data_IF_511047859743
#
_entry.id   IF_511047859743
#
_cell.length_a   1.000
_cell.length_b   1.000
_cell.length_c   1.000
_cell.angle_alpha   90.00
_cell.angle_beta   90.00
_cell.angle_gamma   90.00
#
_symmetry.space_group_name_H-M   'P 1'
#
loop_
_entity.id
_entity.type
_entity.pdbx_description
1 polymer ?
#
# COMPACT_ATOMS: atom_id res chain seq x y z
N UNK A 1 6.60 21.23 1.64
CA UNK A 1 7.09 21.75 0.98
C UNK A 1 8.34 22.73 0.90
N UNK A 2 9.51 22.22 0.38
CA UNK A 2 10.66 23.15 0.50
C UNK A 2 10.90 24.12 -0.93
N UNK A 3 10.15 23.82 -1.89
CA UNK A 3 9.80 24.70 -3.13
C UNK A 3 9.45 26.17 -2.82
N UNK A 4 10.60 26.69 -3.84
CA UNK A 4 10.72 28.06 -4.25
C UNK A 4 11.56 28.60 -2.37
N UNK A 5 12.21 27.79 -1.69
CA UNK A 5 13.40 28.69 -0.71
C UNK A 5 14.61 28.66 -1.48
N UNK A 6 14.79 29.83 -0.75
CA UNK A 6 16.91 29.99 -1.56
C UNK A 6 17.60 28.79 -1.04
N UNK A 7 17.49 28.69 0.29
CA UNK A 7 18.13 28.14 1.59
C UNK A 7 17.58 26.61 1.68
N UNK A 8 17.65 25.59 1.67
CA UNK A 8 17.13 24.04 2.44
C UNK A 8 18.39 23.68 2.88
N UNK A 9 18.03 23.37 4.32
CA UNK A 9 19.04 22.75 5.21
C UNK A 9 18.23 21.50 5.77
N UNK A 10 18.90 20.32 5.28
CA UNK A 10 18.52 18.85 5.80
C UNK A 10 19.40 18.47 6.73
N UNK A 11 18.89 18.39 8.02
CA UNK A 11 19.46 17.98 9.45
C UNK A 11 18.99 16.63 9.59
N UNK A 12 19.77 15.14 9.95
CA UNK A 12 19.35 14.32 10.72
C UNK A 12 19.98 14.71 12.59
N UNK A 13 19.25 14.57 13.02
CA UNK A 13 19.30 14.33 14.33
C UNK A 13 18.67 12.66 15.09
N UNK A 14 19.84 12.49 15.54
CA UNK A 14 19.63 11.09 16.84
C UNK A 14 19.68 11.98 18.17
N UNK A 15 18.11 11.67 18.43
CA UNK A 15 18.22 11.77 19.63
C UNK A 15 18.16 10.45 20.97
N UNK A 16 19.35 10.31 21.28
CA UNK A 16 19.50 8.82 22.00
C UNK A 16 19.13 8.58 23.52
N UNK A 17 18.71 10.09 24.09
CA UNK A 17 18.11 10.58 25.34
C UNK A 17 17.29 10.45 26.35
N UNK A 18 16.39 10.06 25.45
CA UNK A 18 14.88 9.51 25.87
C UNK A 18 14.48 8.47 26.32
N UNK A 19 15.07 7.11 26.12
CA UNK A 19 14.64 5.74 25.95
C UNK A 19 15.72 4.66 27.02
N UNK A 20 16.45 5.29 28.16
CA UNK A 20 16.75 4.51 29.13
C UNK A 20 15.74 4.00 29.78
N UNK A 21 14.66 3.32 29.41
CA UNK A 21 13.52 2.49 29.95
C UNK A 21 14.18 0.99 30.27
N UNK A 22 14.69 0.69 31.49
CA UNK A 22 15.39 -0.94 32.07
C UNK A 22 16.64 -1.40 31.38
N UNK A 23 17.67 -0.41 31.35
CA UNK A 23 19.31 -0.97 30.90
C UNK A 23 19.53 -1.23 30.34
N UNK A 24 18.59 -1.22 29.17
CA UNK A 24 19.20 -1.64 27.38
C UNK A 24 19.96 -0.67 27.01
N UNK A 25 21.15 -0.63 26.74
CA UNK A 25 22.12 0.23 25.60
C UNK A 25 21.78 -0.54 24.27
N UNK A 26 20.61 -0.49 23.92
CA UNK A 26 20.82 -0.98 22.60
C UNK A 26 21.52 -0.12 21.22
N UNK A 27 22.37 -0.77 20.93
CA UNK A 27 23.25 -0.13 20.20
C UNK A 27 22.32 0.52 18.56
N UNK A 28 21.77 1.05 18.08
CA UNK A 28 21.20 1.74 17.11
C UNK A 28 22.18 2.23 15.84
N UNK A 29 22.00 1.93 14.89
CA UNK A 29 23.08 2.06 13.87
C UNK A 29 22.06 2.99 12.84
N UNK A 30 22.08 3.97 12.98
CA UNK A 30 21.93 4.86 11.22
C UNK A 30 23.02 4.65 10.07
N UNK A 31 22.23 3.75 9.21
CA UNK A 31 22.66 3.89 7.93
C UNK A 31 21.77 4.69 6.99
N UNK A 32 22.32 5.55 6.92
CA UNK A 32 21.96 6.27 5.60
C UNK A 32 22.84 6.36 4.26
N UNK A 33 22.01 5.83 3.51
CA UNK A 33 22.29 6.11 1.91
C UNK A 33 21.71 6.69 1.17
N UNK A 34 21.88 7.05 -0.21
CA UNK A 34 21.27 7.58 -1.41
C UNK A 34 20.45 8.46 -1.06
N UNK A 35 21.04 9.44 -0.36
CA UNK A 35 20.07 10.58 -0.13
C UNK A 35 19.93 11.23 -1.52
N UNK A 36 18.27 11.35 -1.82
CA UNK A 36 18.34 12.02 -2.95
C UNK A 36 17.16 13.05 -2.91
N UNK A 37 17.45 14.40 -3.39
CA UNK A 37 16.42 15.26 -3.52
C UNK A 37 15.81 15.56 -4.88
N UNK A 38 14.44 15.01 -5.05
CA UNK A 38 13.84 14.69 -6.51
C UNK A 38 12.75 15.91 -6.19
N UNK A 39 12.01 16.46 -7.38
CA UNK A 39 11.02 16.84 -7.78
C UNK A 39 9.84 16.07 -7.92
N UNK A 40 8.77 16.30 -6.70
CA UNK A 40 7.95 15.07 -6.94
C UNK A 40 6.76 15.31 -8.18
N UNK A 41 7.13 14.30 -8.80
CA UNK A 41 5.39 14.65 -9.77
C UNK A 41 4.17 14.61 -9.50
N UNK A 42 3.43 15.38 -9.85
CA UNK A 42 2.07 16.13 -10.01
C UNK A 42 1.41 14.41 -9.59
N UNK A 43 0.91 13.31 -10.53
CA UNK A 43 0.66 12.43 -10.43
C UNK A 43 1.91 11.29 -10.25
N UNK A 44 1.67 10.14 -8.92
CA UNK A 44 2.54 9.25 -8.74
C UNK A 44 1.93 8.79 -7.60
N UNK A 45 0.95 7.15 -8.19
CA UNK A 45 0.72 5.99 -7.26
C UNK A 45 1.65 5.07 -6.99
N UNK A 46 1.59 4.82 -5.30
CA UNK A 46 2.47 3.63 -5.04
C UNK A 46 1.58 2.84 -4.66
N UNK A 47 2.02 1.31 -4.63
CA UNK A 47 1.50 -0.18 -4.22
C UNK A 47 1.88 -0.39 -2.91
N UNK A 48 1.75 0.14 -1.83
CA UNK A 48 2.58 -0.17 -0.41
C UNK A 48 2.59 -2.03 0.25
N UNK A 49 1.45 -2.45 -0.17
CA UNK A 49 1.20 -3.87 0.34
C UNK A 49 0.14 -4.59 -0.71
N UNK A 50 -0.20 -5.73 -0.52
CA UNK A 50 -1.26 -6.15 -1.17
C UNK A 50 -1.30 -7.50 -0.30
N UNK A 51 -2.61 -8.33 -0.47
CA UNK A 51 -3.01 -9.48 0.14
C UNK A 51 -4.05 -9.65 -0.59
N UNK A 52 -3.83 -11.30 -0.85
CA UNK A 52 -4.91 -12.07 -1.65
C UNK A 52 -5.62 -12.98 -0.26
N UNK A 53 -6.48 -12.33 0.40
CA UNK A 53 -7.49 -12.95 1.23
C UNK A 53 -8.11 -11.64 2.41
N UNK A 54 -7.41 -10.37 2.07
CA UNK A 54 -7.84 -9.48 2.33
C UNK A 54 -7.04 -8.60 4.03
N UNK A 55 -7.71 -7.22 4.46
CA UNK A 55 -7.13 -6.57 5.50
C UNK A 55 -7.65 -6.97 6.41
N UNK A 56 -7.86 -7.30 7.34
CA UNK A 56 -8.11 -7.19 8.79
C UNK A 56 -8.26 -6.03 8.90
N UNK A 57 -8.85 -5.01 9.52
CA UNK A 57 -9.04 -3.96 10.53
C UNK A 57 -9.50 -3.71 11.82
N UNK A 58 -10.15 -5.37 12.09
CA UNK A 58 -10.72 -5.39 13.50
C UNK A 58 -9.84 -5.72 14.90
N UNK A 59 -8.76 -5.54 14.39
CA UNK A 59 -8.14 -5.57 16.25
C UNK A 59 -8.20 -4.35 16.86
N UNK A 60 -9.22 -3.77 16.40
CA UNK A 60 -9.68 -3.19 17.20
C UNK A 60 -9.94 -3.26 18.92
N UNK A 61 -9.84 -4.48 18.99
CA UNK A 61 -10.14 -4.90 20.53
C UNK A 61 -8.05 -5.36 20.97
N UNK A 62 -6.78 -5.03 20.14
CA UNK A 62 -5.57 -5.11 20.68
C UNK A 62 -5.65 -3.49 21.34
N UNK A 63 -6.29 -2.48 21.14
CA UNK A 63 -6.20 -1.26 21.30
C UNK A 63 -5.81 -1.19 22.99
N UNK A 64 -6.21 -1.65 23.47
CA UNK A 64 -4.94 -2.34 24.81
C UNK A 64 -3.63 -1.67 25.00
N UNK A 65 -3.22 -2.34 23.96
CA UNK A 65 -1.94 -2.21 24.04
C UNK A 65 -1.25 -0.80 22.94
N UNK A 66 -2.11 0.11 22.36
CA UNK A 66 -1.98 1.15 21.73
C UNK A 66 -1.59 0.78 20.54
N UNK A 67 -1.77 -0.32 19.79
CA UNK A 67 -0.78 -0.99 18.41
C UNK A 67 -2.27 -1.12 17.63
N UNK A 68 -2.59 -0.10 16.42
CA UNK A 68 -3.61 0.13 15.20
C UNK A 68 -2.76 -1.15 14.39
N UNK A 69 -2.80 -2.19 14.83
CA UNK A 69 -2.62 -3.06 13.31
C UNK A 69 -3.53 -3.36 12.30
N UNK A 70 -2.70 -2.88 10.85
CA UNK A 70 -3.82 -3.94 10.23
C UNK A 70 -2.68 -5.20 9.78
N UNK A 71 -3.35 -6.14 9.85
CA UNK A 71 -3.00 -7.45 9.56
C UNK A 71 -3.72 -8.02 8.03
N UNK A 72 -2.89 -7.72 7.23
CA UNK A 72 -3.11 -8.73 5.86
C UNK A 72 -3.16 -10.35 5.92
N UNK A 73 -4.28 -10.43 5.37
CA UNK A 73 -4.21 -12.17 5.41
C UNK A 73 -3.98 -13.07 4.07
N UNK A 74 -2.88 -13.53 3.43
CA UNK A 74 -2.44 -13.62 1.85
C UNK A 74 -2.34 -14.94 1.79
N UNK A 75 -3.76 -15.36 1.34
CA UNK A 75 -3.68 -16.96 1.64
C UNK A 75 -3.01 -17.83 -0.02
N UNK A 76 -2.32 -18.35 -0.30
CA UNK A 76 -0.97 -18.86 -1.41
C UNK A 76 -2.52 -20.27 -1.72
N UNK A 77 -2.45 -20.83 -0.83
CA UNK A 77 -3.36 -22.28 -0.85
C UNK A 77 -5.14 -22.55 -0.22
N UNK A 78 -5.60 -22.10 -0.96
CA UNK A 78 -7.36 -22.33 -0.66
C UNK A 78 -8.02 -24.15 -1.04
N UNK A 79 -8.22 -24.40 0.01
CA UNK A 79 -9.50 -25.95 -0.22
C UNK A 79 -10.54 -25.71 -1.07
N UNK A 80 -10.63 -25.86 -2.27
CA UNK A 80 -12.00 -26.21 -3.39
C UNK A 80 -13.35 -25.88 -2.29
N UNK A 81 -13.21 -26.57 -1.61
CA UNK A 81 -14.60 -26.76 -0.70
C UNK A 81 -14.61 -25.48 0.62
N UNK A 82 -14.03 -24.67 0.76
CA UNK A 82 -13.63 -23.20 1.47
C UNK A 82 -14.18 -21.78 0.25
N UNK A 83 -13.49 -22.42 -0.86
CA UNK A 83 -13.65 -21.53 -1.70
C UNK A 83 -15.25 -20.27 -2.09
N UNK A 84 -16.35 -21.40 -2.16
CA UNK A 84 -17.53 -21.03 -1.93
C UNK A 84 -18.24 -20.20 -0.44
N UNK A 85 -17.11 -20.10 0.66
CA UNK A 85 -17.87 -18.89 1.64
C UNK A 85 -17.17 -17.89 1.71
N UNK A 86 -15.62 -18.40 1.48
CA UNK A 86 -14.06 -17.88 1.67
C UNK A 86 -13.28 -17.20 0.20
N UNK A 87 -13.97 -16.56 -0.75
CA UNK A 87 -13.52 -16.26 -1.84
C UNK A 87 -12.21 -15.45 -1.90
N UNK A 88 -11.25 -15.81 -3.19
CA UNK A 88 -10.45 -14.64 -3.07
C UNK A 88 -10.89 -13.08 -3.13
N UNK A 89 -10.04 -12.28 -2.06
CA UNK A 89 -10.37 -10.98 -2.09
C UNK A 89 -9.04 -10.42 -2.64
N UNK A 90 -8.43 -9.72 -3.53
CA UNK A 90 -7.56 -9.06 -3.76
C UNK A 90 -7.64 -7.72 -2.88
N UNK A 91 -6.62 -7.14 -2.12
CA UNK A 91 -6.82 -5.81 -1.27
C UNK A 91 -5.32 -5.48 -1.66
N UNK A 92 -5.08 -4.13 -1.76
CA UNK A 92 -3.88 -3.61 -1.96
C UNK A 92 -4.21 -1.92 -0.96
N UNK A 93 -2.92 -1.67 -0.95
CA UNK A 93 -2.93 -0.42 -0.26
C UNK A 93 -2.17 0.85 -1.14
N UNK A 94 -2.94 1.82 -1.65
CA UNK A 94 -2.94 2.68 -2.63
C UNK A 94 -2.40 3.50 -1.99
N UNK A 95 -1.25 4.46 -2.48
CA UNK A 95 -0.79 5.13 -1.48
C UNK A 95 -0.31 6.75 -2.86
N UNK A 96 -0.71 7.66 -2.60
CA UNK A 96 -0.83 9.15 -3.55
C UNK A 96 1.22 9.30 -3.12
N UNK A 97 1.83 9.31 -3.73
CA UNK A 97 3.29 9.90 -3.61
C UNK A 97 3.74 11.15 -4.21
N UNK A 98 2.47 11.74 -5.50
CA UNK A 98 2.04 12.77 -6.39
C UNK A 98 1.67 14.32 -5.05
N UNK A 99 1.89 15.40 -5.83
CA UNK A 99 1.26 16.49 -5.25
C UNK A 99 0.21 16.71 -5.62
N UNK A 100 -0.57 16.07 -7.00
CA UNK A 100 -2.15 16.34 -6.98
C UNK A 100 -2.56 15.33 -6.61
N UNK A 101 -4.18 15.45 -5.89
CA UNK A 101 -5.13 14.59 -5.90
C UNK A 101 -5.37 13.77 -7.17
N UNK A 102 -5.32 12.21 -6.66
CA UNK A 102 -5.84 11.29 -7.97
C UNK A 102 -7.53 10.53 -7.62
N UNK A 103 -7.73 9.74 -8.56
CA UNK A 103 -8.13 8.96 -8.49
C UNK A 103 -7.68 7.69 -8.64
N UNK A 104 -7.46 6.20 -7.88
CA UNK A 104 -6.81 5.18 -8.30
C UNK A 104 -7.82 3.89 -8.13
N UNK A 105 -7.36 2.85 -8.35
CA UNK A 105 -8.20 1.52 -8.68
C UNK A 105 -6.74 0.48 -8.44
N UNK A 106 -7.17 -0.32 -7.71
CA UNK A 106 -6.24 -1.67 -8.08
C UNK A 106 -6.99 -2.42 -9.48
N UNK A 107 -5.39 -2.76 -9.68
CA UNK A 107 -6.09 -3.79 -11.16
C UNK A 107 -4.89 -5.46 -10.99
N UNK A 108 -5.78 -6.38 -11.61
CA UNK A 108 -5.03 -7.62 -11.29
C UNK A 108 -5.65 -8.67 -12.40
N UNK A 109 -4.32 -9.09 -13.22
CA UNK A 109 -4.12 -10.06 -14.08
C UNK A 109 -3.97 -11.72 -13.95
N UNK A 110 -4.47 -12.21 -13.73
CA UNK A 110 -4.70 -13.71 -13.32
C UNK A 110 -4.19 -14.95 -14.60
N UNK A 111 -2.97 -15.64 -14.85
CA UNK A 111 -2.74 -16.56 -15.13
C UNK A 111 -2.55 -18.07 -14.44
N UNK A 112 -2.35 -19.07 -15.64
CA UNK A 112 -2.29 -20.47 -15.26
C UNK A 112 -3.26 -21.38 -15.41
N UNK A 113 -4.00 -21.43 -14.28
CA UNK A 113 -4.81 -22.40 -14.78
C UNK A 113 -6.15 -22.19 -15.18
N UNK A 114 -6.31 -20.94 -15.55
CA UNK A 114 -7.34 -20.07 -16.54
C UNK A 114 -6.47 -17.99 -16.30
N UNK A 115 -7.24 -17.91 -17.00
CA UNK A 115 -7.67 -16.43 -17.00
C UNK A 115 -8.12 -15.15 -16.73
N UNK A 116 -7.90 -14.55 -15.79
CA UNK A 116 -9.09 -13.84 -15.05
C UNK A 116 -8.46 -12.35 -15.56
N UNK A 117 -8.99 -11.29 -14.96
CA UNK A 117 -8.12 -9.68 -15.22
C UNK A 117 -9.61 -9.11 -14.18
N UNK A 118 -9.14 -8.37 -13.44
CA UNK A 118 -10.59 -7.44 -12.80
C UNK A 118 -9.46 -6.21 -11.96
N UNK A 119 -10.53 -5.48 -11.53
CA UNK A 119 -10.34 -3.93 -10.94
C UNK A 119 -10.82 -3.86 -9.62
N UNK A 120 -10.65 -3.21 -8.31
CA UNK A 120 -11.55 -2.60 -7.73
C UNK A 120 -12.12 -1.15 -8.13
N UNK A 121 -12.71 -0.63 -7.44
CA UNK A 121 -13.70 0.53 -7.80
C UNK A 121 -12.78 1.42 -7.70
N UNK A 122 -12.67 2.66 -8.38
CA UNK A 122 -12.25 4.46 -8.60
C UNK A 122 -12.30 4.73 -7.12
N UNK A 123 -11.29 5.01 -6.60
CA UNK A 123 -11.21 5.83 -5.35
C UNK A 123 -10.34 6.73 -5.18
N UNK A 124 -10.69 8.05 -5.02
CA UNK A 124 -10.18 9.14 -4.55
C UNK A 124 -8.87 9.53 -3.41
N UNK A 125 -7.91 9.44 -3.81
CA UNK A 125 -6.42 9.74 -2.59
C UNK A 125 -6.40 10.85 -2.82
N UNK A 126 -6.32 11.84 -1.84
CA UNK A 126 -5.71 13.16 -1.44
C UNK A 126 -4.27 13.05 -1.29
N UNK A 127 -3.80 13.93 -2.17
CA UNK A 127 -2.67 14.41 -1.86
C UNK A 127 -1.51 14.77 -0.19
N UNK A 128 -0.29 14.51 -0.04
CA UNK A 128 -0.40 14.69 1.18
C UNK A 128 -0.15 16.03 1.43
N UNK A 129 -0.30 16.68 2.40
CA UNK A 129 -0.59 18.53 2.73
C UNK A 129 -0.81 18.91 4.46
N UNK A 130 -0.24 19.79 4.76
CA UNK A 130 -0.13 20.27 6.13
C UNK A 130 -1.34 20.10 6.65
N UNK A 131 -2.77 20.33 5.78
CA UNK A 131 -4.28 19.87 5.85
C UNK A 131 -5.14 18.34 5.75
N UNK A 132 -3.85 17.50 5.54
CA UNK A 132 -4.47 16.17 4.79
C UNK A 132 -3.20 15.36 4.92
N UNK A 133 -3.32 15.05 6.47
CA UNK A 133 -2.01 13.80 6.53
C UNK A 133 -2.48 12.21 6.22
N UNK A 134 -3.70 12.19 5.42
CA UNK A 134 -4.01 10.64 5.04
C UNK A 134 -4.27 10.66 3.48
N UNK A 135 -2.74 10.05 3.00
CA UNK A 135 -2.36 9.89 1.57
C UNK A 135 -2.66 8.80 1.13
N UNK A 136 -2.97 7.49 1.98
CA UNK A 136 -3.36 6.28 1.27
C UNK A 136 -4.94 5.91 2.02
N UNK A 137 -4.88 4.73 1.07
CA UNK A 137 -6.45 4.07 1.08
C UNK A 137 -6.63 2.21 0.93
N UNK A 138 -6.89 1.33 1.57
CA UNK A 138 -7.23 0.04 1.35
C UNK A 138 -8.18 -0.41 -0.10
N UNK A 139 -7.94 -0.35 -1.30
CA UNK A 139 -9.12 -0.95 -2.02
C UNK A 139 -9.20 -2.51 -2.20
N UNK A 140 -9.99 -3.14 -2.46
CA UNK A 140 -10.18 -4.43 -2.76
C UNK A 140 -11.26 -4.53 -4.04
N UNK A 141 -10.92 -5.28 -4.71
CA UNK A 141 -11.20 -6.07 -5.53
C UNK A 141 -12.48 -6.62 -5.64
N UNK A 142 -13.64 -6.53 -6.52
CA UNK A 142 -14.94 -8.34 -6.14
C UNK A 142 -14.27 -9.23 -6.54
N UNK A 143 -14.68 -9.88 -5.39
CA UNK A 143 -14.09 -11.72 -5.29
C UNK A 143 -14.40 -12.55 -5.97
N UNK A 144 -13.31 -13.05 -6.13
CA UNK A 144 -12.63 -13.81 -7.53
C UNK A 144 -13.01 -15.21 -6.99
N UNK A 145 -13.43 -16.29 -7.39
CA UNK A 145 -13.92 -17.47 -7.80
C UNK A 145 -13.05 -18.69 -8.15
N UNK A 146 -11.63 -18.57 -8.40
CA UNK A 146 -11.44 -20.11 -10.04
C UNK A 146 -11.37 -20.73 -9.61
N UNK A 147 -11.40 -21.32 -10.57
CA UNK A 147 -11.32 -23.17 -10.66
C UNK A 147 -10.44 -23.53 -9.88
N UNK A 148 -9.97 -25.03 -9.85
CA UNK A 148 -8.84 -25.72 -9.65
C UNK A 148 -7.68 -25.47 -10.54
N UNK A 149 -6.44 -25.16 -9.67
CA UNK A 149 -5.33 -24.75 -10.60
C UNK A 149 -4.45 -24.29 -9.85
N UNK A 150 -3.10 -24.04 -10.90
CA UNK A 150 -2.16 -22.79 -9.80
C UNK A 150 -2.18 -22.02 -10.53
N UNK A 151 -2.14 -20.44 -10.54
CA UNK A 151 -2.32 -18.93 -10.84
C UNK A 151 -0.99 -18.74 -10.37
N UNK A 152 -0.38 -17.51 -11.24
CA UNK A 152 0.55 -16.65 -11.22
C UNK A 152 -0.53 -15.39 -10.60
N UNK A 153 -0.15 -14.38 -10.19
CA UNK A 153 -1.04 -13.08 -10.31
C UNK A 153 -0.16 -12.49 -10.03
N UNK A 154 -0.30 -11.05 -11.53
CA UNK A 154 -0.05 -10.22 -11.43
C UNK A 154 -0.98 -8.34 -10.83
N UNK A 155 -0.52 -7.71 -10.10
CA UNK A 155 -1.13 -6.85 -9.32
C UNK A 155 -0.80 -5.34 -9.25
N UNK A 156 -1.27 -4.54 -9.88
CA UNK A 156 -0.55 -3.23 -10.17
C UNK A 156 -1.59 -1.77 -9.55
N UNK A 157 -1.32 -0.48 -8.99
CA UNK A 157 -2.22 0.62 -9.03
C UNK A 157 -2.36 0.82 -10.25
N UNK A 158 -3.68 1.42 -10.67
CA UNK A 158 -3.28 2.69 -11.69
C UNK A 158 -4.38 4.09 -10.93
N UNK A 159 -3.79 4.97 -11.20
CA UNK A 159 -4.67 6.32 -11.69
C UNK A 159 -4.68 6.73 -12.57
N UNK A 160 -6.00 7.52 -12.32
CA UNK A 160 -6.73 7.99 -13.48
C UNK A 160 -7.29 9.44 -13.37
N UNK A 161 -7.51 9.93 -14.52
CA UNK A 161 -8.11 11.24 -14.66
C UNK A 161 -9.24 11.53 -15.57
N UNK A 162 -10.45 11.59 -16.12
CA UNK A 162 -11.72 11.49 -16.48
C UNK A 162 -10.95 10.67 -17.92
N UNK A 163 -11.11 8.95 -17.52
CA UNK A 163 -10.64 8.38 -18.32
C UNK A 163 -8.66 7.80 -19.31
N UNK A 164 -8.52 8.81 -18.43
CA UNK A 164 -7.05 8.93 -19.04
C UNK A 164 -6.03 8.42 -18.27
N UNK A 165 -5.20 7.43 -18.13
CA UNK A 165 -4.26 7.08 -17.15
C UNK A 165 -3.32 7.51 -16.98
N UNK A 166 -2.97 8.25 -15.73
CA UNK A 166 -1.82 9.14 -15.59
C UNK A 166 -0.32 8.85 -14.69
N UNK A 167 -1.19 7.47 -13.95
CA UNK A 167 0.42 6.70 -13.62
C UNK A 167 -0.17 5.08 -13.22
N UNK A 168 0.90 4.50 -13.01
CA UNK A 168 0.97 2.51 -12.73
C UNK A 168 1.63 2.92 -11.77
N UNK A 169 1.76 2.17 -10.51
CA UNK A 169 2.16 1.73 -9.86
C UNK A 169 3.63 0.62 -10.18
N UNK A 170 3.94 0.43 -9.48
CA UNK A 170 5.38 -1.15 -9.45
C UNK A 170 3.88 -2.07 -9.50
N UNK A 171 4.16 -3.38 -9.84
CA UNK A 171 3.49 -4.91 -10.30
C UNK A 171 4.40 -5.74 -9.05
N UNK A 172 2.96 -6.25 -8.40
CA UNK A 172 3.44 -6.96 -7.48
C UNK A 172 3.32 -8.23 -8.31
N UNK A 173 4.04 -9.43 -8.06
CA UNK A 173 3.47 -10.82 -7.96
C UNK A 173 3.43 -12.04 -7.12
N UNK A 174 2.14 -12.54 -7.08
CA UNK A 174 1.67 -13.63 -6.02
C UNK A 174 1.51 -15.20 -6.85
#
# INVERSE_FOLDING_TARGET
>A
SVAGNSDVQISFVFDGSTNNVGGFSGYYFWMIDDIRIIETPANFIEIEDVVIGGFWQDFANYSSYGLNFIIGLDYSITPISQLANHPYVIEGVLRNRGFADQTSMLKYEVSGGGIYSGSSALTPILAYSATNTVDSVIVGTPPLSPSIGVYDIAIWGESDSAGIITTLSDTVYK
#
